data_IF_903501295215
#
_entry.id   IF_903501295215
#
_cell.length_a   1.000
_cell.length_b   1.000
_cell.length_c   1.000
_cell.angle_alpha   90.00
_cell.angle_beta   90.00
_cell.angle_gamma   90.00
#
_symmetry.space_group_name_H-M   'P 1'
#
loop_
_entity.id
_entity.type
_entity.pdbx_description
1 polymer ?
#
# COMPACT_ATOMS: atom_id res chain seq x y z
N UNK A 1 10.12 -17.05 -29.19
CA UNK A 1 9.50 -18.04 -28.77
C UNK A 1 9.37 -19.68 -28.64
N UNK A 2 10.56 -19.80 -27.12
CA UNK A 2 10.83 -21.24 -26.98
C UNK A 2 10.00 -21.84 -26.61
N UNK A 3 9.18 -22.91 -27.41
CA UNK A 3 8.00 -23.67 -27.07
C UNK A 3 8.52 -24.47 -25.77
N UNK A 4 8.02 -24.44 -24.58
CA UNK A 4 8.51 -25.33 -23.54
C UNK A 4 7.39 -26.81 -23.85
N UNK A 5 7.83 -27.55 -24.73
CA UNK A 5 7.24 -28.72 -24.53
C UNK A 5 7.90 -29.85 -23.42
N UNK A 6 6.39 -29.59 -22.58
CA UNK A 6 6.30 -30.88 -21.47
C UNK A 6 6.13 -32.13 -21.68
N UNK A 7 6.20 -33.39 -21.44
CA UNK A 7 6.04 -34.60 -21.48
C UNK A 7 4.94 -34.96 -20.58
N UNK A 8 4.45 -35.73 -21.27
CA UNK A 8 3.14 -36.38 -20.26
C UNK A 8 3.21 -36.84 -18.68
N UNK A 9 4.60 -37.23 -18.81
CA UNK A 9 5.38 -37.30 -17.32
C UNK A 9 5.46 -36.13 -16.52
N UNK A 10 6.18 -35.14 -17.00
CA UNK A 10 6.18 -33.49 -16.18
C UNK A 10 5.08 -33.36 -16.16
N UNK A 11 3.60 -33.14 -16.98
CA UNK A 11 2.30 -32.99 -16.70
C UNK A 11 1.71 -33.76 -15.34
N UNK A 12 2.40 -34.35 -15.46
CA UNK A 12 1.74 -35.58 -14.41
C UNK A 12 2.37 -35.57 -12.70
N UNK A 13 3.28 -34.75 -12.34
CA UNK A 13 3.88 -34.76 -11.47
C UNK A 13 4.17 -35.43 -10.26
N UNK A 14 4.96 -36.94 -10.80
CA UNK A 14 5.57 -37.92 -10.50
C UNK A 14 5.03 -39.48 -10.12
N UNK A 15 5.41 -40.56 -9.91
CA UNK A 15 5.02 -41.58 -10.07
C UNK A 15 3.86 -41.50 -9.41
N UNK A 16 2.69 -41.96 -10.19
CA UNK A 16 0.87 -42.17 -9.98
C UNK A 16 0.58 -43.44 -9.23
N UNK A 17 2.02 -44.22 -9.70
CA UNK A 17 1.53 -45.91 -8.77
C UNK A 17 2.77 -46.16 -7.81
N UNK A 18 2.37 -46.62 -6.87
CA UNK A 18 3.42 -47.06 -5.58
C UNK A 18 3.50 -48.62 -5.98
N UNK A 19 4.85 -49.21 -5.38
CA UNK A 19 5.08 -50.81 -5.85
C UNK A 19 4.66 -51.33 -5.46
N UNK A 20 3.39 -51.00 -4.58
CA UNK A 20 2.16 -51.89 -4.08
C UNK A 20 0.90 -52.38 -5.11
N UNK A 21 1.11 -50.73 -5.66
CA UNK A 21 -0.46 -51.31 -6.98
C UNK A 21 -0.01 -52.11 -7.76
N UNK A 22 -0.76 -53.42 -7.65
CA UNK A 22 -0.77 -54.85 -8.56
C UNK A 22 -1.06 -54.68 -10.18
N UNK A 23 -2.05 -53.78 -10.36
CA UNK A 23 -3.27 -53.50 -11.38
C UNK A 23 -3.10 -51.76 -11.55
N UNK A 24 -2.44 -51.42 -12.52
CA UNK A 24 -2.23 -49.96 -12.98
C UNK A 24 -3.89 -49.82 -14.07
N UNK A 25 -4.70 -48.57 -13.51
CA UNK A 25 -5.81 -48.49 -14.07
C UNK A 25 -4.89 -47.16 -15.27
N UNK A 26 -4.65 -47.67 -15.95
CA UNK A 26 -4.12 -46.75 -17.70
C UNK A 26 -4.89 -46.67 -17.88
N UNK A 27 -6.35 -46.98 -18.48
CA UNK A 27 -7.38 -46.30 -18.92
C UNK A 27 -7.94 -45.73 -18.33
N UNK A 28 -8.19 -45.14 -17.03
CA UNK A 28 -8.86 -44.26 -16.29
C UNK A 28 -7.72 -43.23 -16.15
N UNK A 29 -6.58 -43.27 -16.26
CA UNK A 29 -5.40 -42.08 -16.42
C UNK A 29 -5.33 -41.69 -17.42
N UNK A 30 -5.22 -42.71 -18.49
CA UNK A 30 -5.51 -42.09 -20.33
C UNK A 30 -6.65 -40.85 -20.13
N UNK A 31 -7.89 -41.35 -20.09
CA UNK A 31 -9.18 -40.14 -19.83
C UNK A 31 -8.54 -39.20 -19.16
N UNK A 32 -8.53 -39.52 -17.60
CA UNK A 32 -8.07 -38.58 -16.78
C UNK A 32 -7.38 -37.22 -17.69
N UNK A 33 -6.31 -37.80 -18.46
CA UNK A 33 -5.39 -36.55 -19.03
C UNK A 33 -5.80 -36.37 -20.33
N UNK A 34 -6.52 -37.20 -21.08
CA UNK A 34 -7.57 -36.27 -22.19
C UNK A 34 -8.50 -35.16 -21.71
N UNK A 35 -9.19 -35.68 -20.69
CA UNK A 35 -9.77 -34.60 -19.95
C UNK A 35 -9.02 -32.96 -19.46
N UNK A 36 -8.20 -33.16 -18.75
CA UNK A 36 -7.35 -32.26 -18.71
C UNK A 36 -6.55 -31.81 -19.56
N UNK A 37 -6.29 -32.54 -20.47
CA UNK A 37 -5.80 -31.64 -21.88
C UNK A 37 -7.11 -30.61 -23.01
N UNK A 38 -8.34 -31.63 -23.03
CA UNK A 38 -9.62 -30.82 -23.41
C UNK A 38 -10.05 -29.61 -22.14
N UNK A 39 -9.79 -29.23 -21.07
CA UNK A 39 -9.86 -28.39 -20.27
C UNK A 39 -8.97 -27.10 -20.39
N UNK A 40 -7.79 -27.68 -20.86
CA UNK A 40 -6.21 -26.73 -21.00
C UNK A 40 -6.90 -25.49 -22.86
N UNK A 41 -7.03 -26.76 -23.25
CA UNK A 41 -7.41 -25.98 -24.86
C UNK A 41 -8.76 -25.22 -24.49
N UNK A 42 -10.04 -25.51 -23.94
CA UNK A 42 -11.07 -24.34 -23.25
C UNK A 42 -10.86 -23.50 -22.26
N UNK A 43 -9.40 -23.49 -21.49
CA UNK A 43 -9.24 -22.68 -20.58
C UNK A 43 -8.17 -21.25 -21.75
N UNK A 44 -7.68 -22.12 -22.37
CA UNK A 44 -6.57 -21.18 -23.61
C UNK A 44 -7.78 -20.90 -24.68
N UNK A 45 -8.67 -20.99 -24.94
CA UNK A 45 -9.55 -20.52 -26.27
C UNK A 45 -10.44 -19.27 -25.29
N UNK A 46 -10.35 -19.68 -24.28
CA UNK A 46 -11.51 -18.71 -23.68
C UNK A 46 -10.40 -17.63 -23.12
N UNK A 47 -8.95 -17.51 -23.00
CA UNK A 47 -8.42 -17.26 -22.51
C UNK A 47 -8.52 -16.85 -20.57
N UNK A 48 -9.22 -17.89 -20.38
CA UNK A 48 -8.73 -18.06 -19.19
C UNK A 48 -7.57 -18.66 -18.03
N UNK A 49 -6.74 -18.84 -18.79
CA UNK A 49 -5.38 -19.57 -18.29
C UNK A 49 -4.66 -18.24 -17.35
N UNK A 50 -4.51 -19.31 -16.37
CA UNK A 50 -3.48 -17.95 -14.72
C UNK A 50 -2.68 -17.40 -15.14
N UNK A 51 -1.72 -17.68 -16.22
CA UNK A 51 -0.65 -16.83 -16.81
C UNK A 51 -1.66 -15.63 -17.79
N UNK A 52 -2.76 -15.94 -18.57
CA UNK A 52 -3.62 -15.07 -19.51
C UNK A 52 -4.20 -14.13 -18.44
N UNK A 53 -4.99 -14.58 -17.23
CA UNK A 53 -5.26 -13.81 -16.06
C UNK A 53 -4.76 -12.85 -15.10
N UNK A 54 -3.29 -13.25 -14.86
CA UNK A 54 -2.19 -12.41 -14.86
C UNK A 54 -1.88 -11.31 -15.17
N UNK A 55 -1.09 -11.55 -16.64
CA UNK A 55 -1.48 -10.66 -17.74
C UNK A 55 -2.30 -9.78 -18.08
N UNK A 56 -3.17 -10.04 -17.57
CA UNK A 56 -4.45 -9.07 -18.32
C UNK A 56 -4.19 -8.46 -16.84
N UNK A 57 -4.79 -8.88 -15.50
CA UNK A 57 -4.45 -8.34 -14.41
C UNK A 57 -3.35 -7.08 -14.64
N UNK A 58 -2.46 -7.48 -15.08
CA UNK A 58 -0.95 -6.23 -14.98
C UNK A 58 -1.13 -5.14 -15.72
N UNK A 59 -1.74 -5.28 -16.80
CA UNK A 59 -2.10 -4.90 -18.47
C UNK A 59 -3.46 -3.75 -17.93
N UNK A 60 -4.19 -4.04 -16.72
CA UNK A 60 -5.04 -3.22 -16.09
C UNK A 60 -4.34 -1.85 -14.92
N UNK A 61 -3.07 -2.76 -14.12
CA UNK A 61 -2.53 -2.45 -12.97
C UNK A 61 -1.52 -1.41 -13.48
N UNK A 62 -0.86 -1.35 -14.44
CA UNK A 62 -0.46 -0.49 -15.14
C UNK A 62 -0.40 0.47 -16.21
N UNK A 63 -1.35 0.25 -16.59
CA UNK A 63 -2.44 1.59 -17.58
C UNK A 63 -2.09 2.84 -17.13
N UNK A 64 -1.45 3.62 -18.09
CA UNK A 64 -1.53 5.22 -17.71
C UNK A 64 -2.84 5.63 -17.60
N UNK A 65 -2.81 6.56 -16.94
CA UNK A 65 -3.59 7.37 -16.67
C UNK A 65 -3.59 8.78 -15.98
N UNK A 66 -3.90 9.97 -16.87
CA UNK A 66 -2.99 11.10 -16.53
C UNK A 66 -4.05 11.53 -14.82
N UNK A 67 -3.10 12.43 -13.73
CA UNK A 67 -3.49 13.04 -12.95
C UNK A 67 -4.03 14.13 -13.18
N UNK A 68 -4.89 14.70 -12.58
CA UNK A 68 -5.60 15.85 -12.75
C UNK A 68 -5.11 16.91 -11.28
N UNK A 69 -4.83 17.72 -11.76
CA UNK A 69 -3.88 18.88 -10.75
C UNK A 69 -4.40 19.80 -9.50
N UNK A 70 -3.99 19.55 -8.87
CA UNK A 70 -5.19 20.15 -7.42
C UNK A 70 -4.80 21.68 -7.50
N UNK A 71 -5.67 22.47 -7.08
CA UNK A 71 -6.03 23.93 -7.21
C UNK A 71 -5.16 24.86 -6.12
N UNK A 72 -4.16 24.06 -5.49
CA UNK A 72 -3.29 25.40 -4.21
C UNK A 72 -3.88 24.38 -3.07
N UNK A 73 -4.72 23.53 -3.08
CA UNK A 73 -4.54 23.00 -1.71
C UNK A 73 -5.17 21.61 -1.96
N UNK A 74 -5.23 20.35 -0.63
CA UNK A 74 -5.32 18.98 -1.28
C UNK A 74 -7.03 19.08 -1.01
N UNK A 75 -8.05 18.26 -1.84
CA UNK A 75 -9.40 18.29 -1.23
C UNK A 75 -9.72 16.55 -1.83
N UNK A 76 -10.82 16.19 -1.30
CA UNK A 76 -11.15 14.89 -1.28
C UNK A 76 -11.88 14.45 -2.88
N UNK A 77 -11.35 13.45 -3.30
CA UNK A 77 -11.93 12.65 -4.32
C UNK A 77 -11.19 12.49 -5.73
N UNK A 78 -10.05 13.74 -5.56
CA UNK A 78 -9.08 13.97 -6.68
C UNK A 78 -7.59 12.80 -6.53
N UNK A 79 -7.97 12.46 -7.61
CA UNK A 79 -6.30 11.06 -7.43
C UNK A 79 -4.67 11.87 -7.50
N UNK A 80 -4.20 11.10 -6.29
CA UNK A 80 -2.57 11.80 -6.38
C UNK A 80 -1.76 10.55 -6.08
N UNK A 81 -0.53 10.95 -6.16
CA UNK A 81 0.51 9.83 -6.17
C UNK A 81 1.13 10.89 -4.40
N UNK A 82 2.19 9.52 -3.59
CA UNK A 82 2.67 10.22 -2.70
C UNK A 82 3.90 9.52 -2.83
N UNK A 83 4.68 10.61 -2.80
CA UNK A 83 6.25 10.40 -2.93
C UNK A 83 6.89 10.45 -1.30
N UNK A 84 7.56 9.85 -0.72
CA UNK A 84 8.78 10.10 0.24
C UNK A 84 9.70 10.16 -0.50
N UNK A 85 10.11 11.22 0.77
CA UNK A 85 11.53 11.92 0.86
C UNK A 85 12.66 11.41 1.33
N UNK A 86 12.86 9.88 1.48
CA UNK A 86 14.08 8.90 1.58
C UNK A 86 14.22 8.21 1.14
N UNK A 87 12.90 7.66 0.21
CA UNK A 87 12.85 6.79 -0.49
C UNK A 87 13.39 7.13 -2.55
N UNK A 88 12.48 8.80 -2.37
CA UNK A 88 12.01 9.22 -3.61
C UNK A 88 11.16 8.34 -4.48
N UNK A 89 11.00 7.15 -3.60
CA UNK A 89 9.93 6.37 -4.47
C UNK A 89 8.27 6.93 -3.98
N UNK A 90 7.22 6.29 -5.04
CA UNK A 90 6.05 6.58 -5.10
C UNK A 90 5.31 5.30 -4.10
N UNK A 91 4.20 5.45 -3.26
CA UNK A 91 3.53 4.49 -2.61
C UNK A 91 2.93 3.91 -3.56
N UNK A 92 2.90 2.45 -3.17
CA UNK A 92 2.27 1.89 -4.58
C UNK A 92 1.94 0.38 -4.17
N UNK A 93 0.97 -0.40 -4.34
CA UNK A 93 0.17 -1.42 -4.27
C UNK A 93 0.62 -2.65 -4.75
N UNK A 94 0.53 -3.53 -4.02
CA UNK A 94 0.88 -5.10 -4.30
C UNK A 94 0.10 -5.97 -4.23
N UNK A 95 -1.01 -6.40 -5.27
CA UNK A 95 -2.15 -6.88 -4.98
C UNK A 95 -1.98 -8.79 -4.93
N UNK A 96 -0.87 -9.36 -5.51
CA UNK A 96 -0.37 -10.43 -5.29
C UNK A 96 -0.01 -11.11 -4.17
N UNK A 97 0.81 -9.76 -3.26
CA UNK A 97 1.73 -10.33 -2.25
C UNK A 97 -0.04 -9.75 -0.84
N UNK A 98 -0.48 -11.01 -0.66
CA UNK A 98 -1.95 -11.24 -0.35
C UNK A 98 -1.48 -11.57 1.44
N UNK A 99 -1.50 -10.84 2.43
CA UNK A 99 -1.73 -10.99 3.81
C UNK A 99 -2.61 -12.42 4.25
N UNK A 100 -2.18 -13.42 4.49
CA UNK A 100 -2.98 -14.38 5.17
C UNK A 100 -4.32 -14.24 6.57
N UNK A 101 -3.44 -13.44 7.51
CA UNK A 101 -3.93 -13.18 8.76
C UNK A 101 -5.17 -12.10 8.08
N UNK A 102 -5.38 -11.21 7.17
CA UNK A 102 -6.48 -10.78 7.00
C UNK A 102 -7.24 -10.46 5.37
N UNK A 103 -8.70 -10.46 5.50
CA UNK A 103 -9.24 -11.09 4.17
C UNK A 103 -9.09 -9.29 3.36
N UNK A 104 -8.72 -10.36 2.57
CA UNK A 104 -8.68 -9.34 1.25
C UNK A 104 -7.73 -8.03 1.35
N UNK A 105 -6.36 -8.44 2.23
CA UNK A 105 -5.82 -7.66 2.48
C UNK A 105 -4.03 -7.26 1.87
N UNK A 106 -4.09 -6.64 1.15
CA UNK A 106 -2.51 -6.69 0.30
C UNK A 106 -1.68 -5.83 0.82
N UNK A 107 -0.27 -6.01 0.12
CA UNK A 107 1.11 -5.30 0.66
C UNK A 107 1.00 -4.03 0.12
N UNK A 108 1.88 -3.00 0.73
CA UNK A 108 2.07 -1.47 0.10
C UNK A 108 3.62 -1.57 0.23
N UNK A 109 4.06 -0.79 -0.70
CA UNK A 109 5.18 -0.37 -1.17
C UNK A 109 5.64 0.49 -1.19
N UNK A 110 6.96 0.96 -1.52
CA UNK A 110 7.14 2.25 -2.03
C UNK A 110 8.24 1.98 -3.46
N UNK A 111 8.02 2.62 -4.47
CA UNK A 111 8.42 2.13 -5.97
C UNK A 111 9.55 2.99 -6.26
N UNK A 112 11.10 3.24 -6.16
CA UNK A 112 11.87 4.22 -6.94
C UNK A 112 11.33 4.33 -8.38
N UNK A 113 10.91 3.35 -9.25
CA UNK A 113 11.06 3.24 -10.65
C UNK A 113 10.02 3.77 -11.30
N UNK A 114 8.85 3.95 -10.55
CA UNK A 114 7.72 4.69 -10.92
C UNK A 114 7.93 6.15 -11.72
N UNK A 115 7.44 6.26 -13.03
CA UNK A 115 8.13 7.09 -14.09
C UNK A 115 6.72 7.70 -14.27
N UNK A 116 5.30 7.39 -13.99
CA UNK A 116 4.11 7.41 -14.94
C UNK A 116 2.72 7.06 -13.71
N UNK A 117 1.76 8.20 -14.07
CA UNK A 117 0.64 7.80 -12.98
C UNK A 117 -0.34 6.52 -13.58
N UNK A 118 -0.57 5.16 -12.90
CA UNK A 118 -1.32 4.01 -12.62
C UNK A 118 -1.93 3.81 -11.88
N UNK A 119 -3.12 3.01 -12.37
CA UNK A 119 -4.18 2.36 -10.46
C UNK A 119 -3.38 1.93 -9.35
N UNK A 120 -1.63 2.02 -9.75
CA UNK A 120 -1.21 1.14 -8.65
C UNK A 120 -0.57 1.96 -7.71
N UNK A 121 -0.44 2.80 -8.48
CA UNK A 121 -0.02 4.28 -7.72
C UNK A 121 -1.00 5.66 -7.29
N UNK A 122 -1.96 5.42 -7.74
CA UNK A 122 -3.09 6.41 -7.66
C UNK A 122 -3.69 6.04 -6.31
N UNK A 123 -4.17 6.92 -5.56
CA UNK A 123 -4.40 7.25 -4.24
C UNK A 123 -5.67 8.73 -4.12
N UNK A 124 -6.65 8.10 -3.51
CA UNK A 124 -7.56 9.90 -3.04
C UNK A 124 -7.70 9.76 -1.46
N UNK A 125 -8.05 10.96 -0.86
CA UNK A 125 -8.57 11.17 0.34
C UNK A 125 -9.99 10.91 0.15
N UNK A 126 -10.48 10.57 1.12
CA UNK A 126 -11.99 10.47 2.05
C UNK A 126 -12.01 11.12 2.78
N UNK A 127 -12.90 12.01 3.65
CA UNK A 127 -13.06 11.66 5.18
C UNK A 127 -13.62 11.36 6.06
N UNK A 128 -12.88 10.69 7.03
CA UNK A 128 -13.90 9.94 8.30
C UNK A 128 -14.91 10.05 8.51
N UNK A 129 -16.11 9.65 8.44
CA UNK A 129 -17.27 9.49 8.76
C UNK A 129 -17.70 8.47 9.15
N UNK A 130 -17.47 8.48 10.95
CA UNK A 130 -18.60 7.09 11.66
C UNK A 130 -19.36 6.67 11.88
N UNK A 131 -20.60 7.64 10.82
CA UNK A 131 -21.89 7.65 11.09
C UNK A 131 -22.41 6.95 9.84
N UNK A 132 -21.41 6.99 8.94
CA UNK A 132 -21.88 6.52 7.49
C UNK A 132 -22.19 4.60 7.60
N UNK A 133 -21.83 4.03 8.57
CA UNK A 133 -22.01 2.57 8.46
C UNK A 133 -22.94 2.20 8.50
N UNK A 134 -24.53 3.36 8.75
CA UNK A 134 -25.66 2.31 9.35
C UNK A 134 -26.50 2.44 8.40
N UNK A 135 -26.40 3.25 7.24
CA UNK A 135 -27.73 3.86 6.06
C UNK A 135 -27.86 4.58 4.99
N UNK A 136 -26.89 4.75 4.38
CA UNK A 136 -26.35 6.00 3.17
C UNK A 136 -26.20 4.83 2.26
N UNK A 137 -27.02 5.47 1.15
CA UNK A 137 -26.63 4.82 -0.39
C UNK A 137 -25.16 5.35 -0.71
N UNK A 138 -24.18 5.39 -1.38
CA UNK A 138 -23.04 6.18 -1.66
C UNK A 138 -23.41 7.37 -2.65
N UNK A 139 -23.72 8.12 -1.86
CA UNK A 139 -23.70 9.40 -2.71
C UNK A 139 -22.35 9.68 -2.81
N UNK A 140 -22.03 10.23 -4.13
CA UNK A 140 -20.91 10.84 -4.01
C UNK A 140 -20.52 12.07 -2.94
N UNK A 141 -19.37 12.02 -2.23
CA UNK A 141 -19.17 13.25 -1.42
C UNK A 141 -18.83 14.37 -2.33
N UNK A 142 -19.12 15.56 -2.20
CA UNK A 142 -18.67 16.55 -2.12
C UNK A 142 -17.67 16.79 -2.20
N UNK A 143 -16.67 17.38 -3.03
CA UNK A 143 -15.37 17.91 -3.48
C UNK A 143 -15.22 18.72 -1.89
N UNK A 144 -14.66 18.05 -1.00
CA UNK A 144 -13.98 19.18 -0.31
C UNK A 144 -12.41 19.14 0.65
N UNK A 145 -12.10 20.65 1.10
CA UNK A 145 -10.74 20.94 1.57
C UNK A 145 -10.71 20.13 2.77
N UNK A 146 -9.57 19.25 2.49
CA UNK A 146 -8.70 18.48 3.50
C UNK A 146 -7.79 19.50 5.05
N UNK A 147 -8.52 19.52 5.88
CA UNK A 147 -7.49 20.34 6.95
C UNK A 147 -6.24 19.26 7.65
N UNK A 148 -5.95 20.06 8.08
CA UNK A 148 -4.59 19.37 9.29
C UNK A 148 -5.25 19.20 10.37
N UNK A 149 -4.70 18.01 10.90
CA UNK A 149 -5.56 17.01 12.26
C UNK A 149 -7.28 16.55 11.73
N UNK A 150 -7.64 16.61 10.64
CA UNK A 150 -8.79 15.88 10.07
C UNK A 150 -8.56 14.60 9.88
N UNK A 151 -9.68 13.79 10.34
CA UNK A 151 -9.52 12.25 10.09
C UNK A 151 -9.77 11.98 8.56
N UNK A 152 -8.81 11.08 7.97
CA UNK A 152 -9.26 11.20 6.78
C UNK A 152 -8.84 9.53 6.33
N UNK A 153 -9.51 9.10 5.81
CA UNK A 153 -8.91 7.60 4.31
C UNK A 153 -8.33 7.66 2.93
N UNK A 154 -6.91 6.97 3.33
CA UNK A 154 -6.66 6.75 1.98
C UNK A 154 -7.15 5.50 1.45
N UNK A 155 -7.73 6.39 -0.10
CA UNK A 155 -8.28 5.02 -1.24
C UNK A 155 -7.72 4.37 -1.97
N UNK A 156 -7.82 3.58 -2.61
CA UNK A 156 -6.58 3.20 -4.06
C UNK A 156 -7.70 3.41 -4.86
N UNK A 157 -7.02 3.42 -5.71
CA UNK A 157 -7.71 3.68 -7.45
C UNK A 157 -8.91 2.77 -7.40
N UNK A 158 -10.30 2.79 -8.35
CA UNK A 158 -11.28 1.59 -8.51
C UNK A 158 -10.57 0.33 -9.02
N UNK A 159 -10.07 0.47 -10.25
CA UNK A 159 -9.74 -0.18 -11.40
C UNK A 159 -8.63 -1.54 -10.77
N UNK A 160 -8.22 -1.20 -9.57
CA UNK A 160 -7.37 -2.12 -9.05
C UNK A 160 -7.74 -3.25 -8.54
N UNK A 161 -8.94 -3.13 -8.06
CA UNK A 161 -10.03 -3.84 -7.26
C UNK A 161 -11.62 -4.40 -7.35
N UNK A 162 -12.25 -4.97 -7.24
CA UNK A 162 -13.63 -4.50 -7.34
C UNK A 162 -14.50 -3.86 -6.42
N UNK A 163 -13.82 -3.84 -5.12
CA UNK A 163 -13.85 -3.11 -4.23
C UNK A 163 -13.29 -1.88 -3.77
N UNK A 164 -13.88 -1.13 -2.92
CA UNK A 164 -12.86 0.22 -2.61
C UNK A 164 -12.09 -0.67 -1.31
N UNK A 165 -10.52 -0.10 -1.74
CA UNK A 165 -9.59 -0.59 -0.61
C UNK A 165 -9.05 0.24 -0.17
N UNK A 166 -8.65 0.28 1.57
CA UNK A 166 -8.61 1.23 2.71
C UNK A 166 -7.02 0.56 2.78
N UNK A 167 -6.39 1.94 2.67
CA UNK A 167 -4.64 2.11 3.53
C UNK A 167 -5.04 1.65 4.99
N UNK A 168 -4.65 0.58 5.40
CA UNK A 168 -4.82 0.38 7.24
C UNK A 168 -3.91 -0.06 7.85
N UNK A 169 -3.17 0.04 9.12
CA UNK A 169 -2.43 -0.52 10.00
C UNK A 169 -2.46 -0.91 11.07
N UNK A 170 -2.51 -2.67 10.94
CA UNK A 170 -2.86 -2.89 12.37
C UNK A 170 -2.33 -2.95 13.22
N UNK A 171 -2.36 -3.62 15.17
CA UNK A 171 -1.45 -3.03 16.14
C UNK A 171 -0.43 -4.20 15.83
N UNK A 172 1.04 -3.53 16.13
CA UNK A 172 1.54 -4.94 16.32
C UNK A 172 1.44 -5.73 17.00
N UNK A 173 1.44 -7.15 16.50
CA UNK A 173 1.37 -8.45 17.54
C UNK A 173 2.69 -9.39 17.37
N UNK A 174 2.57 -9.83 17.49
CA UNK A 174 3.50 -11.59 16.95
C UNK A 174 3.08 -12.23 15.97
N UNK A 175 1.77 -12.30 15.08
CA UNK A 175 1.43 -12.58 13.96
C UNK A 175 1.04 -11.22 13.10
N UNK A 176 1.23 -10.22 13.28
CA UNK A 176 1.03 -8.97 12.56
C UNK A 176 2.13 -7.53 12.76
N UNK A 177 2.94 -7.75 12.12
CA UNK A 177 4.46 -7.32 11.56
C UNK A 177 5.38 -6.52 10.54
N UNK A 178 5.75 -6.00 9.88
CA UNK A 178 6.47 -5.49 8.76
C UNK A 178 7.65 -6.39 8.63
N UNK A 179 7.33 -6.86 7.42
CA UNK A 179 7.98 -8.34 6.87
C UNK A 179 9.91 -8.55 7.19
N UNK A 180 10.36 -7.30 7.19
CA UNK A 180 11.73 -7.16 7.59
C UNK A 180 11.99 -5.84 8.46
N UNK A 181 11.43 -4.90 8.94
CA UNK A 181 11.85 -3.73 9.45
C UNK A 181 11.07 -4.71 11.02
N UNK A 182 10.22 -5.49 10.95
CA UNK A 182 9.63 -5.70 11.79
C UNK A 182 8.41 -4.54 13.07
N UNK A 183 8.31 -3.15 12.17
CA UNK A 183 7.77 -2.33 12.67
C UNK A 183 6.32 -2.92 12.78
N UNK A 184 5.19 -1.61 12.93
CA UNK A 184 3.76 -1.67 12.67
C UNK A 184 3.99 -1.84 11.18
N UNK A 185 3.27 -2.95 10.47
CA UNK A 185 2.56 -3.41 9.13
C UNK A 185 1.91 -2.52 9.05
N UNK A 186 1.99 -1.82 7.48
CA UNK A 186 0.75 -1.25 6.28
C UNK A 186 0.33 -1.94 5.25
N UNK A 187 -0.74 -2.24 5.26
CA UNK A 187 -1.68 -2.97 4.50
C UNK A 187 -2.26 -2.07 3.69
N UNK A 188 -3.07 -2.63 2.61
CA UNK A 188 -4.54 -2.29 2.28
C UNK A 188 -5.25 -3.21 2.01
N UNK A 189 -7.09 -3.11 2.66
CA UNK A 189 -8.07 -3.96 2.39
C UNK A 189 -9.44 -3.10 2.00
N UNK A 190 -10.05 -4.43 2.10
CA UNK A 190 -11.59 -3.91 1.78
C UNK A 190 -12.55 -3.64 2.80
N UNK A 191 -11.68 -4.09 3.99
CA UNK A 191 -12.29 -4.37 4.90
C UNK A 191 -12.53 -2.39 5.64
N UNK A 192 -13.58 -1.60 6.32
CA UNK A 192 -13.70 -0.41 6.88
C UNK A 192 -13.86 -0.55 8.33
N UNK A 193 -12.33 -0.41 8.82
CA UNK A 193 -12.35 -0.43 10.03
C UNK A 193 -11.19 0.64 11.10
N UNK A 194 -11.54 0.63 12.52
CA UNK A 194 -10.56 1.62 13.07
C UNK A 194 -8.82 2.04 12.36
N UNK A 195 -8.54 1.20 11.86
CA UNK A 195 -7.20 1.21 11.67
C UNK A 195 -6.94 1.86 10.31
N UNK A 196 -8.10 2.07 9.40
CA UNK A 196 -7.49 3.05 8.60
C UNK A 196 -8.15 4.10 8.47
N UNK A 197 -7.76 4.93 9.99
CA UNK A 197 -8.24 6.04 10.14
C UNK A 197 -6.85 7.09 10.25
N UNK A 198 -6.15 8.14 9.42
CA UNK A 198 -5.24 8.48 9.33
C UNK A 198 -5.14 10.45 9.47
N UNK A 199 -4.26 11.27 10.28
CA UNK A 199 -4.45 12.62 9.83
C UNK A 199 -3.38 12.86 9.64
N UNK A 200 -3.60 13.71 8.69
CA UNK A 200 -2.49 14.57 8.56
C UNK A 200 -1.12 15.80 8.98
N UNK A 201 -0.19 15.70 9.79
CA UNK A 201 0.38 16.32 10.11
C UNK A 201 1.43 17.57 9.26
N UNK A 202 1.97 18.98 10.54
CA UNK A 202 2.74 19.65 9.46
C UNK A 202 3.90 19.00 10.17
N UNK A 203 5.01 19.17 9.01
CA UNK A 203 6.38 18.71 9.45
C UNK A 203 7.03 19.62 10.83
N UNK A 204 7.09 20.65 11.22
CA UNK A 204 7.30 21.54 11.94
C UNK A 204 6.54 21.56 13.24
N UNK A 205 6.86 20.89 13.98
CA UNK A 205 5.93 20.88 15.66
C UNK A 205 5.74 22.12 15.90
N UNK A 206 6.45 23.10 16.06
CA UNK A 206 5.83 24.34 16.68
C UNK A 206 4.78 24.90 16.25
N UNK A 207 4.64 24.71 14.35
CA UNK A 207 3.62 25.41 13.80
C UNK A 207 2.56 24.06 13.93
N UNK A 208 2.49 23.30 14.14
CA UNK A 208 1.42 22.23 14.34
C UNK A 208 -0.15 22.64 15.16
N UNK A 209 0.59 23.61 16.13
CA UNK A 209 -1.15 24.28 16.66
C UNK A 209 -1.41 25.06 16.11
N UNK A 210 -0.57 26.04 15.25
CA UNK A 210 -1.24 27.44 14.53
C UNK A 210 -1.60 26.89 13.37
N UNK A 211 -1.49 25.74 12.92
CA UNK A 211 -1.80 25.15 11.42
C UNK A 211 -3.30 24.67 11.44
N UNK A 212 -3.34 24.19 12.98
CA UNK A 212 -4.45 23.28 13.06
C UNK A 212 -5.64 23.88 12.51
N UNK A 213 -6.60 22.34 11.82
CA UNK A 213 -7.98 23.01 11.39
C UNK A 213 -7.63 23.87 10.08
N UNK A 214 -6.39 24.15 9.37
CA UNK A 214 -6.06 25.28 8.28
C UNK A 214 -6.23 24.22 6.86
N UNK A 215 -6.38 24.42 5.51
CA UNK A 215 -6.14 23.92 4.79
C UNK A 215 -5.04 22.83 4.30
N UNK A 216 -4.92 22.16 3.84
CA UNK A 216 -3.54 21.18 3.88
C UNK A 216 -2.98 21.74 2.09
N UNK A 217 -2.06 22.36 2.15
CA UNK A 217 -1.42 23.13 1.05
C UNK A 217 -0.71 21.67 -0.27
N UNK A 218 -1.00 21.66 -1.49
CA UNK A 218 -0.70 20.57 -2.27
C UNK A 218 0.88 20.88 -2.38
N UNK A 219 1.63 22.29 -2.48
CA UNK A 219 3.03 22.01 -2.88
C UNK A 219 3.44 21.78 -1.58
N UNK A 220 3.23 21.72 -0.45
CA UNK A 220 3.90 21.19 1.06
C UNK A 220 4.01 19.74 1.38
N UNK A 221 5.52 19.64 1.75
CA UNK A 221 5.63 18.29 2.19
C UNK A 221 5.05 17.79 3.52
N UNK A 222 4.44 16.86 4.23
CA UNK A 222 3.40 16.28 5.65
C UNK A 222 3.77 15.42 6.18
N UNK A 223 3.46 14.94 7.58
CA UNK A 223 3.45 13.62 7.79
C UNK A 223 1.84 13.21 7.62
N UNK A 224 2.45 11.65 7.83
CA UNK A 224 1.09 10.79 7.87
C UNK A 224 1.02 10.05 9.00
N UNK A 225 0.34 10.48 10.06
CA UNK A 225 0.20 9.98 11.34
C UNK A 225 -1.49 8.74 11.13
N UNK A 226 -0.75 7.92 11.72
CA UNK A 226 -2.20 6.43 12.05
C UNK A 226 -2.75 7.15 13.22
N UNK A 227 -3.78 7.56 13.16
CA UNK A 227 -5.07 8.16 14.51
C UNK A 227 -4.32 7.06 16.20
N UNK A 228 -4.93 5.82 15.74
CA UNK A 228 -4.96 4.87 16.21
C UNK A 228 -3.92 4.63 17.54
N UNK A 229 -2.91 4.72 16.72
CA UNK A 229 -1.55 4.14 16.89
C UNK A 229 -0.45 5.61 17.19
N UNK A 230 -1.14 6.28 16.85
CA UNK A 230 -0.11 7.82 16.92
C UNK A 230 1.65 7.67 15.94
N UNK A 231 1.72 6.33 15.19
CA UNK A 231 2.71 6.51 14.85
C UNK A 231 2.69 6.70 13.17
N UNK A 232 3.61 7.43 12.71
CA UNK A 232 3.81 7.99 11.45
C UNK A 232 3.80 7.00 10.50
N UNK A 233 3.44 7.36 9.27
CA UNK A 233 3.44 6.16 7.98
C UNK A 233 4.87 6.66 7.36
N UNK A 234 5.84 5.33 7.23
CA UNK A 234 7.33 5.81 7.00
C UNK A 234 7.81 4.89 5.53
N UNK A 235 8.37 5.14 4.88
CA UNK A 235 9.29 4.30 4.09
C UNK A 235 10.74 4.23 4.30
N UNK A 236 11.73 3.48 4.23
CA UNK A 236 13.03 3.57 4.85
C UNK A 236 13.92 2.30 3.38
N UNK A 237 15.10 2.76 3.17
CA UNK A 237 15.59 2.03 2.11
C UNK A 237 15.88 0.24 2.72
N UNK A 238 15.04 -0.51 2.94
CA UNK A 238 14.87 -1.86 3.29
C UNK A 238 14.23 -2.18 1.53
N UNK A 239 15.27 -2.86 1.21
CA UNK A 239 14.85 -3.90 -0.20
C UNK A 239 13.64 -4.51 0.05
N UNK A 240 12.56 -4.42 -0.60
CA UNK A 240 11.34 -5.38 -0.63
C UNK A 240 11.03 -6.17 -1.87
N UNK A 241 11.19 -7.85 -2.67
CA UNK A 241 11.01 -8.16 -3.76
C UNK A 241 10.00 -8.25 -4.33
N UNK A 242 9.71 -7.91 -5.55
CA UNK A 242 7.97 -8.13 -5.65
C UNK A 242 8.06 -8.53 -7.28
N UNK A 243 6.81 -9.24 -7.50
CA UNK A 243 6.84 -9.32 -9.30
C UNK A 243 6.94 -8.01 -10.40
N UNK A 244 6.82 -6.65 -9.68
CA UNK A 244 7.43 -5.29 -9.91
C UNK A 244 8.78 -4.59 -10.35
N UNK A 245 9.65 -5.40 -9.75
CA UNK A 245 11.17 -5.27 -9.15
C UNK A 245 11.01 -5.32 -7.90
N UNK A 246 12.85 -3.67 -7.70
CA UNK A 246 13.03 -3.43 -6.76
C UNK A 246 11.91 -2.50 -5.93
N UNK A 247 11.63 -2.44 -5.21
CA UNK A 247 10.68 -1.66 -3.94
C UNK A 247 10.91 -1.73 -2.60
N UNK A 248 10.68 -1.02 -1.85
CA UNK A 248 11.11 -0.68 -0.51
C UNK A 248 10.11 -0.82 0.59
N UNK A 249 10.49 -1.33 1.41
CA UNK A 249 9.22 -1.78 2.51
C UNK A 249 8.97 -0.58 3.03
N UNK A 250 7.20 -0.18 3.76
CA UNK A 250 6.33 0.34 4.23
C UNK A 250 6.45 0.24 5.40
N UNK A 251 5.91 1.23 6.31
CA UNK A 251 5.59 0.60 7.78
C UNK A 251 5.10 2.20 8.46
N UNK A 252 4.60 1.70 9.64
CA UNK A 252 4.58 2.68 10.48
C UNK A 252 5.46 2.81 11.81
N UNK A 253 6.07 3.93 11.63
CA UNK A 253 7.47 3.79 12.59
C UNK A 253 7.70 5.38 12.97
N UNK A 254 7.93 5.80 13.77
CA UNK A 254 8.54 7.36 14.70
C UNK A 254 10.11 7.22 14.20
N UNK A 255 10.25 7.86 13.11
CA UNK A 255 12.18 7.73 12.71
C UNK A 255 12.48 9.69 13.63
N UNK A 256 13.36 9.15 14.23
CA UNK A 256 13.86 10.06 15.12
C UNK A 256 15.16 10.33 15.39
N UNK A 257 16.05 11.44 14.55
CA UNK A 257 17.35 11.89 14.88
C UNK A 257 17.61 11.19 16.13
N UNK A 258 18.80 10.45 16.00
CA UNK A 258 19.53 9.57 17.08
C UNK A 258 20.02 11.00 18.48
N UNK A 259 20.93 11.96 17.84
CA UNK A 259 21.15 12.56 18.75
C UNK A 259 21.02 13.50 19.50
N UNK A 260 19.50 13.80 19.90
CA UNK A 260 18.40 14.28 20.54
C UNK A 260 18.04 13.93 21.83
N UNK A 261 17.99 12.54 21.76
CA UNK A 261 17.78 11.61 23.40
C UNK A 261 18.98 12.03 23.86
N UNK A 262 20.45 11.68 23.19
CA UNK A 262 21.40 12.19 24.65
C UNK A 262 21.53 13.99 24.81
N UNK A 263 20.75 14.49 24.30
CA UNK A 263 20.77 15.76 24.91
C UNK A 263 19.95 16.08 26.16
N UNK A 264 19.29 15.48 26.34
CA UNK A 264 18.34 15.30 27.34
C UNK A 264 18.58 14.79 28.86
N UNK A 265 19.40 15.29 29.23
CA UNK A 265 20.15 14.75 30.21
C UNK A 265 19.56 15.90 31.43
N UNK A 266 18.84 15.40 32.53
CA UNK A 266 18.22 15.51 33.52
C UNK A 266 18.62 17.17 34.69
N UNK A 267 19.86 17.02 33.45
CA UNK A 267 21.02 18.23 34.70
C UNK A 267 21.26 19.72 34.04
N UNK A 268 19.95 19.13 32.78
CA UNK A 268 20.26 20.98 31.71
C UNK A 268 19.29 21.24 31.70
N UNK A 269 18.50 21.21 32.45
CA UNK A 269 17.01 21.52 32.68
C UNK A 269 17.42 23.05 33.46
N UNK A 270 17.81 23.99 32.74
CA UNK A 270 17.58 25.27 33.37
C UNK A 270 16.40 26.19 32.12
N UNK A 271 15.38 26.26 32.51
CA UNK A 271 14.06 26.34 31.80
C UNK A 271 14.01 27.11 30.79
N UNK A 272 15.07 27.73 30.29
CA UNK A 272 15.17 28.58 28.53
C UNK A 272 15.77 27.93 27.78
N UNK A 273 16.45 26.62 27.77
CA UNK A 273 16.75 25.74 27.04
C UNK A 273 16.30 24.66 26.91
N UNK A 274 15.10 24.15 27.23
CA UNK A 274 13.98 23.03 27.53
C UNK A 274 13.14 23.66 26.24
N UNK A 275 12.65 24.74 26.12
CA UNK A 275 11.71 25.44 25.23
C UNK A 275 12.29 25.21 23.57
N UNK A 276 14.04 25.38 23.44
CA UNK A 276 14.42 25.21 22.43
C UNK A 276 14.33 23.94 22.14
N UNK A 277 14.66 22.74 22.76
CA UNK A 277 15.40 21.70 22.27
C UNK A 277 13.60 21.16 22.23
N UNK A 278 12.62 20.92 22.22
CA UNK A 278 11.28 20.61 22.18
C UNK A 278 11.08 21.17 21.07
N UNK A 279 10.57 22.40 20.52
CA UNK A 279 10.41 22.71 19.63
C UNK A 279 11.43 22.52 17.75
N UNK A 280 12.30 21.73 18.50
CA UNK A 280 13.87 21.32 17.27
C UNK A 280 13.67 19.81 17.03
N UNK A 281 12.12 19.05 16.68
CA UNK A 281 12.08 17.77 16.97
C UNK A 281 11.24 17.74 15.76
N UNK A 282 12.05 17.71 14.20
CA UNK A 282 11.78 17.47 12.87
C UNK A 282 11.82 16.14 12.87
N UNK A 283 10.82 15.05 12.09
CA UNK A 283 11.09 13.88 11.66
C UNK A 283 11.69 13.66 11.00
N UNK A 284 12.77 12.78 10.48
CA UNK A 284 13.33 12.31 9.24
C UNK A 284 12.56 12.12 8.24
N UNK A 285 13.43 12.43 6.76
CA UNK A 285 12.87 11.90 5.63
C UNK A 285 12.06 10.49 5.41
N UNK A 286 12.47 9.97 5.93
CA UNK A 286 11.70 8.63 6.27
C UNK A 286 9.98 8.48 6.36
N UNK A 287 9.41 9.78 7.26
CA UNK A 287 8.37 9.75 7.45
C UNK A 287 7.69 10.78 6.66
N UNK A 288 8.75 12.00 6.21
CA UNK A 288 7.97 12.96 5.24
C UNK A 288 7.18 12.30 3.81
N UNK A 289 6.47 12.82 3.66
CA UNK A 289 5.65 12.92 2.28
C UNK A 289 5.03 13.96 1.43
N UNK A 290 5.16 13.62 0.15
CA UNK A 290 4.62 14.66 -0.39
C UNK A 290 3.69 14.56 -1.59
N UNK A 291 2.54 15.11 -2.37
CA UNK A 291 1.58 14.90 -3.23
C UNK A 291 2.38 15.02 -4.43
N UNK A 292 2.22 14.46 -5.51
CA UNK A 292 2.50 14.92 -6.97
C UNK A 292 1.08 15.01 -7.76
N UNK A 293 0.59 15.79 -8.11
CA UNK A 293 -0.50 15.84 -8.92
C UNK A 293 -0.51 15.80 -10.14
N UNK A 294 1.09 15.96 -10.95
CA UNK A 294 1.06 16.61 -12.17
C UNK A 294 2.37 15.83 -12.18
N UNK A 295 3.13 14.75 -13.46
CA UNK A 295 4.21 14.45 -13.21
C UNK A 295 5.12 15.28 -14.57
N UNK A 296 6.04 15.51 -14.67
CA UNK A 296 6.95 16.05 -15.52
C UNK A 296 6.65 15.45 -17.14
N UNK A 297 6.73 15.89 -17.69
CA UNK A 297 6.08 14.94 -19.22
C UNK A 297 8.08 14.43 -19.63
#
# INVERSE_FOLDING_TARGET
>A
MSFLNYTTQQLQGGAKYSVKTEIGNWYEDMVMDETKFKDYIRLKESNNLMVAKKENKYANLLKKIPLEPFNGVLTTGHYFMLRNHKTNGFMVLDIDDKNINYNAAFAVTTSPLMTFSCPRSMFKFEKYNPIKHYNCLPEEQPVDEIHYHEKIRIVCHPDVYESPLYLFSPLISPFSYSRFSRNQEVLISSEENFFNCWTIEHIDPSKRLEVQDQPVPNNEPFLIRHDQTGKLLGSDLIDYFNDFGHEYEMCCNNYLPYGRYQKILPFDMHEDKVSEVQCNRIEKPENIWSVIDNMPK
#
